data_IF_110953883858
#
_entry.id   IF_110953883858
#
_cell.length_a   1.000
_cell.length_b   1.000
_cell.length_c   1.000
_cell.angle_alpha   90.00
_cell.angle_beta   90.00
_cell.angle_gamma   90.00
#
_symmetry.space_group_name_H-M   'P 1'
#
loop_
_entity.id
_entity.type
_entity.pdbx_description
1 polymer ?
#
# COMPACT_ATOMS: atom_id res chain seq x y z
N UNK A 1 1.78 -1.44 -19.28
CA UNK A 1 0.61 -1.73 -17.98
C UNK A 1 0.86 -1.51 -17.41
N UNK A 2 0.05 -0.43 -16.53
CA UNK A 2 0.41 -0.23 -14.88
C UNK A 2 -0.79 -0.86 -13.79
N UNK A 3 0.20 -1.59 -12.96
CA UNK A 3 -0.93 -1.79 -12.01
C UNK A 3 -0.78 -0.91 -10.67
N UNK A 4 -2.01 -0.67 -9.91
CA UNK A 4 -1.55 0.28 -8.71
C UNK A 4 -2.75 0.29 -8.25
N UNK A 5 -2.96 0.68 -6.89
CA UNK A 5 -3.85 0.61 -6.02
C UNK A 5 -5.71 0.54 -6.68
N UNK A 6 -5.66 1.67 -7.64
CA UNK A 6 -7.07 2.04 -8.16
C UNK A 6 -7.12 0.99 -9.28
N UNK A 7 -6.87 0.47 -9.34
CA UNK A 7 -6.68 -1.19 -10.82
C UNK A 7 -6.53 -2.44 -10.58
N UNK A 8 -5.93 -2.49 -9.37
CA UNK A 8 -5.23 -4.14 -9.45
C UNK A 8 -6.47 -4.56 -8.95
N UNK A 9 -7.98 -4.11 -8.47
CA UNK A 9 -8.79 -4.93 -8.27
C UNK A 9 -9.57 -5.68 -9.78
N UNK A 10 -9.59 -4.89 -10.36
CA UNK A 10 -10.25 -4.89 -11.64
C UNK A 10 -8.82 -5.80 -13.18
N UNK A 11 -7.62 -5.67 -12.67
CA UNK A 11 -6.68 -6.64 -13.12
C UNK A 11 -6.27 -7.58 -12.86
N UNK A 12 -6.18 -7.98 -11.50
CA UNK A 12 -5.53 -8.91 -10.65
C UNK A 12 -7.01 -10.08 -9.92
N UNK A 13 -7.76 -9.22 -9.61
CA UNK A 13 -8.05 -9.94 -8.26
C UNK A 13 -9.96 -10.71 -9.02
N UNK A 14 -10.30 -9.88 -9.90
CA UNK A 14 -11.49 -10.38 -10.79
C UNK A 14 -10.86 -11.38 -11.50
N UNK A 15 -9.41 -11.80 -11.77
CA UNK A 15 -9.24 -12.92 -12.85
C UNK A 15 -8.61 -14.15 -12.01
N UNK A 16 -9.25 -15.27 -11.91
CA UNK A 16 -9.66 -16.48 -11.66
C UNK A 16 -8.28 -16.93 -12.52
N UNK A 17 -7.90 -16.59 -13.41
CA UNK A 17 -6.42 -17.05 -13.49
C UNK A 17 -5.08 -16.63 -13.24
N UNK A 18 -5.18 -15.62 -12.74
CA UNK A 18 -3.83 -14.74 -12.38
C UNK A 18 -4.04 -15.44 -10.54
N UNK A 19 -4.99 -15.65 -10.16
CA UNK A 19 -5.10 -16.26 -8.48
C UNK A 19 -3.87 -18.05 -8.97
N UNK A 20 -4.38 -18.69 -9.68
CA UNK A 20 -3.43 -19.85 -10.07
C UNK A 20 -2.29 -19.79 -10.60
N UNK A 21 -1.79 -19.25 -11.32
CA UNK A 21 -0.50 -18.48 -10.72
C UNK A 21 0.69 -17.77 -9.56
N UNK A 22 0.07 -17.55 -8.79
CA UNK A 22 0.50 -17.03 -7.25
C UNK A 22 -0.14 -17.93 -6.35
N UNK A 23 0.10 -19.33 -6.12
CA UNK A 23 -0.52 -19.88 -4.59
C UNK A 23 0.00 -19.91 -3.95
N UNK A 24 1.27 -19.02 -3.69
CA UNK A 24 1.30 -18.51 -2.05
C UNK A 24 0.69 -17.28 -1.63
N UNK A 25 -0.19 -16.27 -2.59
CA UNK A 25 -1.00 -15.09 -2.47
C UNK A 25 -2.46 -15.94 -1.98
N UNK A 26 -2.37 -17.56 -1.94
CA UNK A 26 -4.27 -17.59 -1.69
C UNK A 26 -4.78 -17.03 -0.94
N UNK A 27 -4.10 -16.88 -0.13
CA UNK A 27 -4.72 -16.44 1.67
C UNK A 27 -5.34 -15.23 1.13
N UNK A 28 -4.85 -14.33 0.76
CA UNK A 28 -4.93 -12.81 0.13
C UNK A 28 -6.04 -12.77 -0.50
N UNK A 29 -6.16 -13.76 -1.77
CA UNK A 29 -7.27 -13.98 -2.76
C UNK A 29 -8.75 -14.19 -2.30
N UNK A 30 -8.68 -15.19 -1.45
CA UNK A 30 -9.94 -15.76 -0.55
C UNK A 30 -10.10 -14.81 0.42
N UNK A 31 -9.60 -13.81 1.25
CA UNK A 31 -9.59 -12.71 2.50
C UNK A 31 -10.39 -11.87 1.38
N UNK A 32 -9.86 -11.21 0.57
CA UNK A 32 -10.50 -10.49 -0.68
C UNK A 32 -11.89 -11.11 -1.36
N UNK A 33 -12.50 -12.14 -1.58
CA UNK A 33 -13.57 -12.72 -1.86
C UNK A 33 -14.09 -12.85 -1.10
N UNK A 34 -13.83 -13.02 0.45
CA UNK A 34 -14.66 -13.12 1.16
C UNK A 34 -15.14 -11.33 1.78
N UNK A 35 -14.03 -10.67 1.80
CA UNK A 35 -14.82 -8.99 1.32
C UNK A 35 -15.83 -8.35 1.14
N UNK A 36 -16.07 -9.43 -0.39
CA UNK A 36 -16.35 -9.03 -1.76
C UNK A 36 -18.08 -8.66 -1.15
N UNK A 37 -17.94 -10.63 -0.25
CA UNK A 37 -19.41 -11.10 -0.46
C UNK A 37 -20.28 -10.32 1.02
N UNK A 38 -19.42 -10.01 1.95
CA UNK A 38 -19.63 -9.56 3.39
C UNK A 38 -19.09 -7.69 3.01
N UNK A 39 -19.67 -7.01 3.28
CA UNK A 39 -19.96 -5.60 3.24
C UNK A 39 -19.31 -4.91 4.11
N UNK A 40 -19.29 -5.77 5.64
CA UNK A 40 -18.93 -5.18 6.63
C UNK A 40 -17.49 -5.40 6.59
N UNK A 41 -16.88 -6.60 6.01
CA UNK A 41 -15.55 -6.58 5.62
C UNK A 41 -14.62 -6.06 4.93
N UNK A 42 -14.98 -4.66 4.32
CA UNK A 42 -14.34 -3.97 3.27
C UNK A 42 -13.14 -3.57 3.40
N UNK A 43 -12.31 -3.61 4.91
CA UNK A 43 -11.03 -2.83 5.60
C UNK A 43 -10.17 -4.52 5.22
N UNK A 44 -11.21 -5.41 5.51
CA UNK A 44 -10.38 -6.51 4.98
C UNK A 44 -9.77 -7.15 3.46
N UNK A 45 -10.77 -6.64 2.34
CA UNK A 45 -10.36 -6.87 0.95
C UNK A 45 -9.43 -5.78 0.70
N UNK A 46 -9.44 -4.21 1.06
CA UNK A 46 -8.22 -3.08 1.13
C UNK A 46 -7.12 -3.45 1.63
N UNK A 47 -7.08 -4.06 2.86
CA UNK A 47 -5.89 -4.42 3.06
C UNK A 47 -5.07 -5.74 2.60
N UNK A 48 -5.82 -6.96 1.79
CA UNK A 48 -5.40 -7.91 1.26
C UNK A 48 -4.96 -7.71 -0.12
N UNK A 49 -5.75 -6.66 -1.15
CA UNK A 49 -5.18 -5.57 -2.16
C UNK A 49 -3.99 -5.34 -1.73
N UNK A 50 -3.55 -4.60 -0.61
CA UNK A 50 -2.23 -3.57 -0.44
C UNK A 50 -1.43 -4.59 -0.25
N UNK A 51 -1.09 -5.83 0.54
CA UNK A 51 -0.75 -6.93 1.09
C UNK A 51 -0.14 -7.28 -0.42
N UNK A 52 -1.08 -7.30 -1.00
CA UNK A 52 -0.61 -8.41 -2.25
C UNK A 52 -0.10 -7.41 -3.00
N UNK A 53 -0.04 -6.25 -3.53
CA UNK A 53 0.18 -5.09 -4.52
C UNK A 53 1.82 -4.87 -3.73
N UNK A 54 2.08 -4.85 -2.28
CA UNK A 54 3.33 -4.82 -1.70
C UNK A 54 4.46 -5.94 -1.98
N UNK A 55 3.52 -7.26 -1.84
CA UNK A 55 4.66 -8.46 -2.19
C UNK A 55 5.13 -9.12 -3.57
N UNK A 56 4.29 -7.82 -4.35
CA UNK A 56 5.03 -8.34 -5.91
C UNK A 56 6.10 -7.94 -6.13
N UNK A 57 7.17 -8.98 -6.04
CA UNK A 57 8.59 -9.07 -6.26
C UNK A 57 8.92 -9.58 -8.07
N UNK A 58 10.11 -8.89 -8.42
CA UNK A 58 10.72 -8.68 -9.75
C UNK A 58 10.45 -10.07 -10.57
N UNK A 59 10.01 -11.33 -10.19
CA UNK A 59 9.77 -12.66 -10.26
C UNK A 59 8.51 -12.76 -10.49
N UNK A 60 7.69 -12.41 -9.64
CA UNK A 60 5.98 -12.22 -9.44
C UNK A 60 5.67 -11.09 -10.96
N UNK A 61 6.42 -9.73 -11.08
CA UNK A 61 6.36 -8.89 -12.21
C UNK A 61 6.48 -10.04 -13.89
N UNK A 62 7.65 -10.54 -13.79
CA UNK A 62 7.74 -11.39 -14.87
C UNK A 62 6.67 -12.44 -15.38
N UNK A 63 5.96 -12.78 -14.33
CA UNK A 63 5.32 -13.96 -14.23
C UNK A 63 3.76 -13.12 -15.00
N UNK A 64 3.26 -11.89 -14.35
CA UNK A 64 2.67 -11.00 -14.90
C UNK A 64 2.86 -10.40 -16.54
N UNK A 65 3.71 -10.08 -16.71
CA UNK A 65 4.09 -9.77 -18.04
C UNK A 65 3.85 -10.63 -19.22
N UNK A 66 4.15 -11.80 -18.43
CA UNK A 66 4.01 -13.19 -19.68
C UNK A 66 3.05 -13.28 -19.72
N UNK A 67 2.00 -13.16 -18.75
CA UNK A 67 0.34 -13.59 -18.62
C UNK A 67 -0.41 -12.26 -19.88
N UNK A 68 0.18 -11.29 -19.53
CA UNK A 68 -0.28 -9.98 -20.32
C UNK A 68 -0.36 -9.81 -22.11
N UNK A 69 1.21 -10.01 -21.49
CA UNK A 69 1.51 -10.27 -23.02
C UNK A 69 2.27 -8.47 -23.55
N UNK A 70 2.60 -7.99 -22.34
CA UNK A 70 3.06 -6.64 -22.27
C UNK A 70 3.94 -6.62 -20.92
N UNK A 71 4.71 -5.33 -20.71
CA UNK A 71 5.41 -4.91 -20.11
C UNK A 71 4.81 -4.60 -18.81
N UNK A 72 4.72 -4.99 -17.45
CA UNK A 72 4.12 -4.72 -16.23
C UNK A 72 5.39 -3.50 -14.99
N UNK A 73 4.39 -2.41 -15.23
CA UNK A 73 4.55 -1.95 -13.97
C UNK A 73 3.74 -1.42 -12.44
N UNK A 74 4.69 -2.03 -12.10
CA UNK A 74 3.81 -2.35 -10.64
C UNK A 74 3.77 -0.91 -9.79
N UNK A 75 3.10 -0.07 -9.63
CA UNK A 75 3.13 1.20 -8.32
C UNK A 75 2.41 0.92 -7.24
N UNK A 76 3.87 0.66 -6.34
CA UNK A 76 4.12 0.34 -4.88
C UNK A 76 3.22 1.61 -4.48
N UNK A 77 3.10 1.05 -3.01
CA UNK A 77 2.56 2.65 -2.23
C UNK A 77 4.57 2.92 -1.62
N UNK A 78 4.62 3.70 -1.82
CA UNK A 78 5.98 4.99 -1.49
C UNK A 78 5.71 4.67 0.05
N UNK A 79 6.18 4.11 0.65
CA UNK A 79 6.44 4.12 2.26
C UNK A 79 7.46 5.05 2.56
N UNK A 80 8.21 5.73 1.51
CA UNK A 80 8.90 7.67 2.25
C UNK A 80 8.61 8.43 1.83
N UNK A 81 6.81 8.23 1.56
CA UNK A 81 5.51 9.45 1.84
C UNK A 81 5.80 9.77 2.98
N UNK A 82 6.10 8.98 4.22
CA UNK A 82 5.77 9.20 5.24
C UNK A 82 7.08 9.64 6.46
N UNK A 83 7.37 10.52 6.59
CA UNK A 83 8.64 11.51 7.44
C UNK A 83 7.96 11.36 8.77
N UNK A 84 8.54 10.80 9.94
CA UNK A 84 8.51 10.80 11.08
C UNK A 84 9.67 12.08 11.76
N UNK A 85 9.67 12.64 12.82
CA UNK A 85 10.58 13.74 13.28
C UNK A 85 9.76 13.50 14.99
N UNK A 86 11.63 13.44 15.34
CA UNK A 86 10.98 13.50 16.82
C UNK A 86 12.07 14.55 17.59
N UNK A 87 11.48 15.60 18.18
CA UNK A 87 12.35 16.59 18.87
C UNK A 87 12.14 16.43 20.00
N UNK A 88 12.87 17.90 21.32
CA UNK A 88 12.46 18.41 22.48
C UNK A 88 11.59 19.36 21.83
N UNK A 89 10.89 20.13 22.61
CA UNK A 89 9.73 20.94 22.45
C UNK A 89 10.56 22.22 22.25
N UNK A 90 11.56 22.57 23.25
CA UNK A 90 12.59 23.49 23.27
C UNK A 90 13.54 23.76 22.00
N UNK A 91 13.80 22.99 20.97
CA UNK A 91 14.33 22.58 19.91
C UNK A 91 13.98 22.48 18.32
N UNK A 92 12.66 22.49 19.11
CA UNK A 92 11.54 22.69 17.51
C UNK A 92 11.24 24.08 16.72
N UNK A 93 12.10 23.77 15.53
CA UNK A 93 12.28 25.10 14.72
C UNK A 93 10.67 24.83 13.50
N UNK A 94 9.41 25.30 13.80
CA UNK A 94 8.39 24.53 12.94
C UNK A 94 8.37 25.09 11.18
N UNK A 95 9.00 25.83 11.22
CA UNK A 95 9.38 26.81 9.87
C UNK A 95 10.20 25.64 8.66
N UNK A 96 11.03 24.78 9.26
CA UNK A 96 11.51 23.87 8.62
C UNK A 96 10.73 23.09 8.42
N UNK A 97 9.00 22.39 7.92
CA UNK A 97 7.83 21.70 7.87
C UNK A 97 6.77 22.59 7.29
N UNK A 98 7.30 24.00 6.40
CA UNK A 98 6.49 24.36 5.97
C UNK A 98 5.76 23.65 4.89
N UNK A 99 6.05 22.79 3.67
CA UNK A 99 6.70 22.47 2.86
C UNK A 99 5.69 21.04 2.52
N UNK A 100 4.79 21.03 4.20
CA UNK A 100 4.32 19.34 4.36
C UNK A 100 2.42 19.97 4.50
N UNK A 101 1.83 19.66 3.96
CA UNK A 101 0.59 19.82 3.75
C UNK A 101 -0.57 19.28 5.02
N UNK A 102 -0.03 17.82 4.89
CA UNK A 102 -0.61 17.06 6.01
C UNK A 102 0.25 16.41 6.99
N UNK A 103 -0.37 16.49 8.50
CA UNK A 103 0.88 16.27 9.73
C UNK A 103 0.20 15.84 10.40
N UNK A 104 0.44 15.24 11.49
CA UNK A 104 0.45 14.50 13.24
C UNK A 104 1.23 14.71 13.80
N UNK A 105 0.80 15.97 14.75
CA UNK A 105 1.64 16.00 15.92
C UNK A 105 1.09 15.30 17.21
N UNK A 106 1.93 14.65 17.60
CA UNK A 106 1.71 13.78 19.17
C UNK A 106 2.73 14.42 20.11
N UNK A 107 2.05 14.70 21.25
CA UNK A 107 3.67 15.26 22.69
C UNK A 107 3.10 13.71 23.93
N UNK A 108 4.37 13.88 24.43
CA UNK A 108 4.64 13.32 25.58
C UNK A 108 5.86 13.55 26.10
N UNK A 109 5.76 13.36 27.37
CA UNK A 109 7.18 14.11 28.74
C UNK A 109 8.32 14.82 27.75
N UNK A 110 7.69 16.39 27.54
CA UNK A 110 8.80 16.93 27.11
C UNK A 110 8.88 16.46 25.70
N UNK A 111 8.77 15.47 24.78
CA UNK A 111 8.81 15.45 23.26
C UNK A 111 7.56 16.08 22.48
N UNK A 112 8.21 16.46 21.41
CA UNK A 112 6.83 16.10 20.12
C UNK A 112 7.53 15.10 18.98
N UNK A 113 6.42 14.79 18.80
CA UNK A 113 6.84 13.32 17.57
C UNK A 113 5.60 14.14 16.19
N UNK A 114 6.04 14.30 15.44
CA UNK A 114 5.92 14.68 13.63
C UNK A 114 5.42 13.74 12.77
N UNK A 115 4.57 13.57 12.26
CA UNK A 115 4.32 12.47 11.49
C UNK A 115 4.04 13.38 10.16
N UNK A 116 4.88 13.49 8.72
CA UNK A 116 3.98 13.87 7.64
C UNK A 116 4.16 12.96 6.85
N UNK A 117 3.27 13.35 6.08
CA UNK A 117 2.91 13.17 4.72
C UNK A 117 3.57 13.70 3.29
N UNK A 118 3.79 13.24 2.72
CA UNK A 118 4.73 14.11 1.03
C UNK A 118 3.08 14.28 0.53
#
# INVERSE_FOLDING_TARGET
>A
MEINLKNIEDQIFFDEKIHKLFPEFRGLFEQWKISVQFPGLGNLGKRSILEFLNALNSDHIKILEKYFGTDVIVNKINHEIVKNHEADMENLELCEFSAYKEFSIYRKDGKIKMTFWR
#
